data_IF_897934163339
#
_entry.id   IF_897934163339
#
_cell.length_a   1.000
_cell.length_b   1.000
_cell.length_c   1.000
_cell.angle_alpha   90.00
_cell.angle_beta   90.00
_cell.angle_gamma   90.00
#
_symmetry.space_group_name_H-M   'P 1'
#
loop_
_entity.id
_entity.type
_entity.pdbx_description
1 polymer ?
#
# COMPACT_ATOMS: atom_id res chain seq x y z
N UNK A 1 12.08 15.93 -1.89
CA UNK A 1 10.85 15.43 -0.72
C UNK A 1 12.04 14.13 -0.37
N UNK A 2 12.89 14.11 0.78
CA UNK A 2 13.08 12.61 1.18
C UNK A 2 12.01 12.06 1.83
N UNK A 3 11.25 11.26 1.42
CA UNK A 3 9.81 10.35 2.09
C UNK A 3 10.19 9.79 2.74
N UNK A 4 11.61 9.20 3.64
CA UNK A 4 11.97 8.59 4.50
C UNK A 4 11.21 6.83 4.26
N UNK A 5 11.50 6.71 2.76
CA UNK A 5 10.81 5.22 2.79
C UNK A 5 11.67 4.35 2.44
N UNK A 6 12.10 3.22 2.81
CA UNK A 6 13.48 2.35 2.16
C UNK A 6 12.58 1.59 0.93
N UNK A 7 12.97 2.07 0.04
CA UNK A 7 12.27 1.01 -1.40
C UNK A 7 12.74 0.13 -1.63
N UNK A 8 13.99 -0.47 -1.26
CA UNK A 8 14.54 -1.54 -0.97
C UNK A 8 13.93 -2.82 -0.53
N UNK A 9 13.58 -1.93 1.33
CA UNK A 9 12.91 -3.10 1.78
C UNK A 9 11.28 -3.46 1.13
N UNK A 10 10.70 -2.32 0.70
CA UNK A 10 9.32 -2.37 0.25
C UNK A 10 9.40 -3.37 -1.16
N UNK A 11 10.96 -3.34 -1.92
CA UNK A 11 10.58 -5.00 -2.84
C UNK A 11 11.10 -5.65 -2.52
N UNK A 12 11.08 -5.92 -1.17
CA UNK A 12 11.37 -6.90 -0.39
C UNK A 12 10.01 -8.00 -0.24
N UNK A 13 9.35 -6.75 0.32
CA UNK A 13 7.85 -7.34 0.33
C UNK A 13 6.82 -7.73 -0.19
N UNK A 14 7.19 -6.91 -1.56
CA UNK A 14 6.14 -6.84 -2.33
C UNK A 14 6.75 -7.60 -3.99
N UNK A 15 6.43 -8.76 -4.08
CA UNK A 15 7.04 -9.61 -5.08
C UNK A 15 6.92 -8.60 -6.80
N UNK A 16 6.06 -7.70 -7.01
CA UNK A 16 5.94 -7.23 -7.91
C UNK A 16 6.32 -5.63 -7.92
N UNK A 17 7.35 -5.25 -8.66
CA UNK A 17 7.65 -3.92 -8.31
C UNK A 17 6.22 -2.58 -8.92
N UNK A 18 5.80 -2.96 -9.92
CA UNK A 18 4.48 -2.71 -10.52
C UNK A 18 3.57 -2.79 -9.67
N UNK A 19 3.22 -3.40 -8.87
CA UNK A 19 1.95 -3.33 -7.52
C UNK A 19 2.52 -2.97 -6.52
N UNK A 20 3.40 -2.03 -6.62
CA UNK A 20 3.72 -1.06 -5.02
C UNK A 20 3.04 0.21 -5.27
N UNK A 21 2.92 0.99 -6.64
CA UNK A 21 2.07 2.24 -6.76
C UNK A 21 0.90 1.84 -6.78
N UNK A 22 0.38 0.62 -6.87
CA UNK A 22 -0.87 0.30 -7.58
C UNK A 22 -1.68 -0.06 -5.75
N UNK A 23 -1.08 -0.62 -5.07
CA UNK A 23 -1.61 -1.29 -3.60
C UNK A 23 -1.34 0.03 -2.95
N UNK A 24 -0.49 0.97 -3.42
CA UNK A 24 -0.16 2.12 -2.08
C UNK A 24 -1.69 3.19 -2.18
N UNK A 25 -1.91 3.33 -3.78
CA UNK A 25 -2.74 4.22 -4.40
C UNK A 25 -4.32 3.54 -3.78
N UNK A 26 -4.44 2.41 -3.79
CA UNK A 26 -5.74 1.95 -3.53
C UNK A 26 -6.26 2.38 -1.83
N UNK A 27 -5.11 1.96 -0.93
CA UNK A 27 -4.94 2.06 0.00
C UNK A 27 -4.91 3.03 0.49
N UNK A 28 -4.41 4.23 0.00
CA UNK A 28 -4.58 5.99 0.30
C UNK A 28 -5.78 6.05 0.18
N UNK A 29 -6.46 5.74 -0.91
CA UNK A 29 -8.28 5.77 -1.21
C UNK A 29 -8.81 5.68 -0.47
N UNK A 30 -8.26 4.49 0.53
CA UNK A 30 -9.48 3.65 1.72
C UNK A 30 -9.24 4.42 2.95
N UNK A 31 -7.96 5.00 3.19
CA UNK A 31 -7.53 5.74 4.18
C UNK A 31 -8.20 7.27 3.87
N UNK A 32 -8.32 7.93 2.61
CA UNK A 32 -9.54 9.03 2.95
C UNK A 32 -10.48 9.02 2.78
N UNK A 33 -11.08 7.79 2.19
CA UNK A 33 -12.55 7.30 2.37
C UNK A 33 -12.67 7.04 3.97
N UNK A 34 -11.89 7.11 4.77
CA UNK A 34 -12.37 6.71 5.83
C UNK A 34 -12.53 7.99 7.37
N UNK A 35 -11.51 8.50 6.39
CA UNK A 35 -11.57 10.15 7.16
C UNK A 35 -12.54 10.73 6.80
N UNK A 36 -12.89 10.55 5.63
CA UNK A 36 -14.19 11.27 5.18
C UNK A 36 -15.29 10.92 5.64
N UNK A 37 -15.59 9.87 6.02
CA UNK A 37 -16.57 8.94 6.67
C UNK A 37 -16.56 9.47 8.36
N UNK A 38 -15.46 9.77 8.75
CA UNK A 38 -15.05 9.72 10.34
C UNK A 38 -15.15 11.26 10.43
N UNK A 39 -15.72 12.13 9.41
CA UNK A 39 -15.47 13.75 9.57
C UNK A 39 -14.16 14.25 9.80
N UNK A 40 -13.00 13.43 9.25
CA UNK A 40 -11.77 14.27 9.62
C UNK A 40 -11.18 15.13 9.00
N UNK A 41 -11.18 16.28 9.55
CA UNK A 41 -10.82 17.70 8.83
C UNK A 41 -9.14 17.75 8.31
N UNK A 42 -8.57 16.76 9.25
CA UNK A 42 -7.00 17.08 8.79
C UNK A 42 -6.24 16.10 7.47
N UNK A 43 -6.83 16.51 7.26
CA UNK A 43 -6.37 15.41 5.55
C UNK A 43 -4.29 15.19 5.73
N UNK A 44 -4.13 14.09 6.34
CA UNK A 44 -2.51 13.57 6.13
C UNK A 44 -2.25 13.24 4.64
N UNK A 45 -0.99 12.80 4.43
CA UNK A 45 -0.11 12.29 3.31
C UNK A 45 -0.85 11.08 2.80
N UNK A 46 -2.01 10.49 2.53
CA UNK A 46 -2.26 9.20 2.77
C UNK A 46 -1.61 8.47 1.84
N UNK A 47 -0.73 8.99 0.74
CA UNK A 47 0.04 8.07 -0.28
C UNK A 47 1.29 7.84 0.70
N UNK A 48 2.20 9.18 1.77
CA UNK A 48 2.83 8.65 2.16
C UNK A 48 2.59 7.20 3.56
N UNK A 49 1.54 7.40 4.06
CA UNK A 49 1.25 6.36 5.34
C UNK A 49 0.91 5.08 4.87
N UNK A 50 0.14 5.27 3.67
CA UNK A 50 -0.25 3.87 2.53
C UNK A 50 1.17 3.03 2.49
N UNK A 51 2.30 3.57 1.45
CA UNK A 51 3.79 3.59 1.55
C UNK A 51 4.73 3.07 2.53
N UNK A 52 4.60 3.80 4.06
CA UNK A 52 5.05 3.13 5.26
C UNK A 52 4.39 1.78 5.59
N UNK A 53 2.74 2.10 5.62
CA UNK A 53 2.61 0.86 5.89
C UNK A 53 2.53 -0.26 4.98
N UNK A 54 2.67 -0.50 3.93
CA UNK A 54 3.49 -1.77 2.95
C UNK A 54 4.80 -1.88 3.31
N UNK A 55 5.44 -1.08 3.90
CA UNK A 55 6.83 -0.85 4.09
C UNK A 55 7.26 -1.95 5.47
N UNK A 56 6.16 -1.37 6.39
CA UNK A 56 6.05 -1.96 7.54
C UNK A 56 5.51 -3.82 7.47
N UNK A 57 4.64 -4.17 6.14
CA UNK A 57 4.70 -5.50 6.32
C UNK A 57 3.05 -5.52 6.66
N UNK A 58 2.40 -4.01 7.04
CA UNK A 58 1.08 -4.12 7.57
C UNK A 58 -0.30 -4.40 6.89
N UNK A 59 0.23 -4.00 5.31
CA UNK A 59 -0.87 -4.07 4.55
C UNK A 59 -0.71 -6.17 3.77
N UNK A 60 -1.67 -6.57 4.43
CA UNK A 60 -2.22 -7.99 3.96
C UNK A 60 -2.82 -7.69 2.59
N UNK A 61 -2.24 -8.00 1.62
CA UNK A 61 -2.36 -8.38 0.13
C UNK A 61 -3.96 -9.81 0.30
N UNK A 62 -5.32 -9.40 0.31
CA UNK A 62 -5.89 -10.55 0.47
C UNK A 62 -6.07 -11.87 -0.96
N UNK A 63 -5.30 -11.23 -1.96
CA UNK A 63 -5.20 -12.03 -3.13
C UNK A 63 -3.48 -12.48 -3.41
N UNK A 64 -3.11 -12.68 -2.62
CA UNK A 64 -1.86 -13.07 -3.17
C UNK A 64 -1.65 -14.19 -3.19
N UNK A 65 -2.93 -15.34 -3.21
CA UNK A 65 -3.66 -16.95 -3.07
C UNK A 65 -3.79 -17.06 -4.52
N UNK A 66 -4.48 -15.76 -5.10
CA UNK A 66 -5.16 -15.78 -6.40
C UNK A 66 -3.78 -15.92 -7.10
N UNK A 67 -2.87 -15.06 -7.03
CA UNK A 67 -1.69 -14.70 -8.40
C UNK A 67 -0.92 -15.72 -7.97
N UNK A 68 -0.76 -16.42 -6.98
CA UNK A 68 0.03 -17.77 -6.81
C UNK A 68 -0.38 -19.15 -7.71
N UNK A 69 -1.52 -19.21 -7.62
CA UNK A 69 -2.42 -20.07 -8.41
C UNK A 69 -2.49 -19.91 -10.07
N UNK A 70 -2.17 -18.53 -10.69
CA UNK A 70 -1.77 -17.95 -11.87
C UNK A 70 -1.01 -18.35 -12.46
N UNK A 71 0.37 -18.91 -11.56
CA UNK A 71 1.67 -19.11 -11.98
C UNK A 71 1.41 -20.69 -12.19
N UNK A 72 0.78 -21.84 -12.03
CA UNK A 72 0.62 -23.10 -12.01
C UNK A 72 -0.18 -23.66 -13.02
N UNK A 73 -0.47 -22.66 -14.36
CA UNK A 73 -1.55 -23.29 -15.62
C UNK A 73 -0.03 -22.94 -16.59
#
# INVERSE_FOLDING_TARGET
MDLGINYDKLLKNVKYKYAVPIIAAKRAETLKNLDELKGVTNKGDYVKIALKELEEGKIQIKNVSVLDGLRKQ
#
